data_IF_418079206062
#
_entry.id   IF_418079206062
#
_cell.length_a   1.000
_cell.length_b   1.000
_cell.length_c   1.000
_cell.angle_alpha   90.00
_cell.angle_beta   90.00
_cell.angle_gamma   90.00
#
_symmetry.space_group_name_H-M   'P 1'
#
loop_
_entity.id
_entity.type
_entity.pdbx_description
1 polymer ?
#
# COMPACT_ATOMS: atom_id res chain seq x y z
N UNK A 1 3.03 24.85 11.11
CA UNK A 1 3.79 25.26 10.25
C UNK A 1 2.95 25.71 8.79
N UNK A 2 3.74 26.77 8.11
CA UNK A 2 2.90 26.88 6.81
C UNK A 2 3.21 26.70 5.83
N UNK A 3 2.40 25.83 4.91
CA UNK A 3 2.42 25.18 3.64
C UNK A 3 4.08 25.97 2.45
N UNK A 4 4.93 24.87 2.28
CA UNK A 4 6.07 25.57 0.96
C UNK A 4 6.32 24.65 0.12
N UNK A 5 6.12 25.41 -0.98
CA UNK A 5 6.16 24.54 -2.44
C UNK A 5 7.63 24.14 -2.81
N UNK A 6 8.76 24.81 -1.90
CA UNK A 6 10.29 24.24 -2.06
C UNK A 6 10.19 23.13 -1.24
N UNK A 7 9.83 23.02 -0.64
CA UNK A 7 9.91 21.41 0.80
C UNK A 7 11.05 22.02 1.25
N UNK A 8 11.57 22.78 2.11
CA UNK A 8 12.71 23.29 2.71
C UNK A 8 12.93 22.24 3.75
N UNK A 9 12.53 21.24 4.61
CA UNK A 9 12.57 19.84 5.49
C UNK A 9 13.19 18.53 4.65
N UNK A 10 12.99 18.68 3.47
CA UNK A 10 13.37 17.09 2.75
C UNK A 10 13.66 17.13 1.18
N UNK A 11 14.45 16.46 0.70
CA UNK A 11 15.14 16.47 -0.48
C UNK A 11 14.28 16.06 -1.07
N UNK A 12 13.16 15.05 -1.14
CA UNK A 12 12.23 14.94 -1.95
C UNK A 12 10.88 14.59 -1.03
N UNK A 13 9.74 14.75 -1.43
CA UNK A 13 8.73 14.88 -0.63
C UNK A 13 7.99 13.29 -0.67
N UNK A 14 8.28 12.36 -1.02
CA UNK A 14 7.66 11.05 -1.27
C UNK A 14 7.51 10.08 -0.11
N UNK A 15 6.16 9.57 0.79
CA UNK A 15 6.63 9.05 1.85
C UNK A 15 6.80 7.52 1.86
N UNK A 16 7.42 7.50 0.86
CA UNK A 16 8.53 6.27 1.13
C UNK A 16 10.20 6.52 1.45
N UNK A 17 10.41 7.37 1.23
CA UNK A 17 11.38 8.12 1.66
C UNK A 17 11.32 8.23 3.57
N UNK A 18 12.42 7.76 3.73
CA UNK A 18 12.20 7.62 5.19
C UNK A 18 13.02 9.40 6.19
N UNK A 19 13.63 10.00 5.21
CA UNK A 19 14.27 11.64 5.48
C UNK A 19 12.58 12.21 5.80
N UNK A 20 11.57 11.83 4.72
CA UNK A 20 10.22 12.60 4.87
C UNK A 20 9.90 12.07 6.35
N UNK A 21 10.03 11.27 6.92
CA UNK A 21 9.60 11.11 8.22
C UNK A 21 10.27 11.60 9.68
N UNK A 22 11.46 12.14 9.09
CA UNK A 22 12.50 12.58 10.23
C UNK A 22 11.75 13.49 11.41
N UNK A 23 11.21 14.94 10.99
CA UNK A 23 9.85 15.25 11.50
C UNK A 23 8.74 14.85 12.52
N UNK A 24 8.35 14.11 11.87
CA UNK A 24 7.19 13.23 12.33
C UNK A 24 7.77 12.40 13.20
N UNK A 25 8.78 11.59 13.21
CA UNK A 25 9.35 10.54 14.35
C UNK A 25 9.76 11.23 15.74
N UNK A 26 10.13 12.75 15.33
CA UNK A 26 10.66 13.48 16.48
C UNK A 26 9.51 14.16 17.41
N UNK A 27 8.62 14.33 16.76
CA UNK A 27 7.26 14.85 17.23
C UNK A 27 6.39 13.01 17.54
N UNK A 28 6.19 12.04 16.97
CA UNK A 28 5.69 11.17 17.62
C UNK A 28 6.24 10.26 19.12
N UNK A 29 7.66 10.97 18.92
CA UNK A 29 8.66 10.23 19.97
C UNK A 29 8.04 11.10 21.36
N UNK A 30 8.26 12.20 20.68
CA UNK A 30 7.59 13.13 22.00
C UNK A 30 6.01 13.13 22.85
N UNK A 31 5.26 13.15 21.93
CA UNK A 31 4.20 13.13 22.30
C UNK A 31 3.37 11.32 22.21
N UNK A 32 4.42 10.36 21.83
CA UNK A 32 4.22 9.07 22.69
C UNK A 32 2.75 8.48 21.13
N UNK A 33 3.16 8.85 19.97
CA UNK A 33 1.77 8.81 19.37
C UNK A 33 1.99 7.04 19.23
N UNK A 34 0.95 6.57 18.60
CA UNK A 34 0.69 4.93 18.16
C UNK A 34 1.15 4.91 16.08
N UNK A 35 0.63 5.93 16.08
CA UNK A 35 0.88 5.83 14.82
C UNK A 35 1.83 7.41 14.09
N UNK A 36 2.18 7.22 13.04
CA UNK A 36 2.62 8.42 12.03
C UNK A 36 2.79 8.30 10.93
N UNK A 37 1.92 9.02 10.01
CA UNK A 37 1.39 9.15 9.10
C UNK A 37 1.97 10.48 8.46
N UNK A 38 2.42 10.15 6.76
CA UNK A 38 2.98 11.03 6.25
C UNK A 38 1.86 10.68 4.53
N UNK A 39 2.02 11.92 3.96
CA UNK A 39 1.04 11.92 2.83
C UNK A 39 2.61 12.43 1.59
N UNK A 40 2.46 12.35 0.24
CA UNK A 40 2.78 12.92 -0.92
C UNK A 40 2.30 14.17 -1.21
N UNK A 41 2.71 15.41 -1.78
CA UNK A 41 2.03 16.73 -1.60
C UNK A 41 0.58 16.65 -2.44
N UNK A 42 0.18 15.67 -3.38
CA UNK A 42 -1.40 15.14 -3.94
C UNK A 42 -2.15 14.39 -3.34
N UNK A 43 -1.66 13.57 -2.00
CA UNK A 43 -2.35 12.98 -0.87
C UNK A 43 -2.56 11.93 -2.09
N UNK A 44 -2.21 11.03 -2.76
CA UNK A 44 -2.48 10.23 -3.50
C UNK A 44 -2.13 8.70 -3.01
N UNK A 45 -0.64 8.97 -1.69
CA UNK A 45 0.30 8.03 -1.44
C UNK A 45 0.47 8.00 0.33
N UNK A 46 0.25 6.97 0.90
CA UNK A 46 0.45 7.16 2.01
C UNK A 46 1.51 6.47 3.30
N UNK A 47 2.29 6.97 3.55
CA UNK A 47 3.62 6.69 4.33
C UNK A 47 2.81 6.69 6.04
N UNK A 48 3.79 5.34 6.57
CA UNK A 48 3.28 4.81 7.87
C UNK A 48 4.15 4.24 8.67
N UNK A 49 4.44 4.99 9.96
CA UNK A 49 4.95 4.12 10.93
C UNK A 49 4.25 3.76 11.81
N UNK A 50 4.56 2.60 12.49
CA UNK A 50 3.59 2.51 13.94
C UNK A 50 4.56 1.77 14.95
N UNK A 51 4.14 2.00 16.01
CA UNK A 51 4.73 1.88 17.51
C UNK A 51 4.42 0.18 17.57
N UNK A 52 5.95 0.13 18.00
CA UNK A 52 6.00 -1.55 18.86
C UNK A 52 5.57 -0.86 20.02
N UNK A 53 4.70 -1.23 20.70
CA UNK A 53 4.18 -1.14 22.43
C UNK A 53 5.41 -2.29 23.32
N UNK A 54 5.91 -3.15 22.52
CA UNK A 54 6.97 -3.86 23.40
C UNK A 54 8.41 -3.15 23.99
N UNK A 55 8.66 -2.52 22.70
CA UNK A 55 10.22 -1.66 22.30
C UNK A 55 9.94 -0.41 22.49
N UNK A 56 9.05 0.02 22.39
CA UNK A 56 8.53 1.77 21.92
C UNK A 56 9.35 2.11 20.66
N UNK A 57 9.63 1.26 19.95
CA UNK A 57 10.24 1.36 18.59
C UNK A 57 9.14 1.72 17.68
N UNK A 58 9.81 2.20 16.79
CA UNK A 58 8.87 2.69 15.11
C UNK A 58 9.04 2.02 14.37
N UNK A 59 8.03 1.49 13.58
CA UNK A 59 8.29 0.81 12.23
C UNK A 59 7.76 1.15 11.51
N UNK A 60 8.49 1.63 10.01
CA UNK A 60 8.29 1.76 8.91
C UNK A 60 7.30 0.60 8.04
N UNK A 61 5.89 0.73 7.90
CA UNK A 61 5.41 -0.36 7.10
C UNK A 61 5.88 0.30 5.29
N UNK A 62 5.90 -0.96 4.91
CA UNK A 62 6.34 -0.22 3.05
C UNK A 62 4.84 -0.51 2.64
N UNK A 63 4.53 0.08 1.11
CA UNK A 63 3.16 -0.26 0.75
C UNK A 63 2.63 -1.07 0.35
N UNK A 64 3.31 -2.17 0.68
CA UNK A 64 3.04 -3.31 0.56
C UNK A 64 2.10 -4.01 1.75
N UNK A 65 2.62 -4.06 2.79
CA UNK A 65 2.76 -4.29 4.40
C UNK A 65 1.24 -3.22 4.38
N UNK A 66 1.30 -1.62 4.63
CA UNK A 66 0.20 -1.33 4.65
C UNK A 66 -1.11 -1.57 4.09
N UNK A 67 -0.75 -1.30 2.49
CA UNK A 67 -2.28 -1.66 1.63
C UNK A 67 -2.62 -3.37 1.83
N UNK A 68 -1.68 -4.03 2.21
CA UNK A 68 -2.58 -5.61 2.85
C UNK A 68 -3.25 -5.42 4.34
N UNK A 69 -2.92 -4.55 5.17
CA UNK A 69 -3.34 -4.40 6.51
C UNK A 69 -4.54 -3.66 6.46
N UNK A 70 -4.66 -2.72 6.03
CA UNK A 70 -5.90 -1.84 5.35
C UNK A 70 -7.00 -2.59 5.03
N UNK A 71 -6.32 -3.60 3.54
CA UNK A 71 -7.56 -4.44 2.84
C UNK A 71 -8.13 -5.58 3.77
N UNK A 72 -7.20 -6.32 4.39
CA UNK A 72 -7.66 -7.18 5.70
C UNK A 72 -8.69 -6.99 6.45
N UNK A 73 -8.42 -5.71 7.02
CA UNK A 73 -9.10 -4.80 7.74
C UNK A 73 -10.44 -4.59 7.22
N UNK A 74 -10.59 -3.80 6.33
CA UNK A 74 -11.57 -3.43 5.64
C UNK A 74 -12.37 -4.61 5.04
N UNK A 75 -11.87 -5.55 4.90
CA UNK A 75 -12.82 -6.76 4.10
C UNK A 75 -13.07 -7.74 5.07
N UNK A 76 -12.21 -7.75 6.42
CA UNK A 76 -13.02 -8.53 7.58
C UNK A 76 -13.60 -7.61 8.13
N UNK A 77 -13.65 -6.74 8.20
CA UNK A 77 -15.13 -5.54 8.94
C UNK A 77 -16.23 -5.78 8.13
N UNK A 78 -16.41 -5.78 7.09
CA UNK A 78 -17.25 -5.82 6.13
C UNK A 78 -17.61 -7.47 6.20
N UNK A 79 -16.85 -8.30 5.94
CA UNK A 79 -17.51 -9.60 6.47
C UNK A 79 -18.55 -9.85 7.66
N UNK A 80 -17.80 -8.82 8.97
CA UNK A 80 -18.49 -9.58 10.15
C UNK A 80 -19.54 -8.69 10.22
N UNK A 81 -20.10 -7.35 9.40
CA UNK A 81 -21.63 -6.32 9.12
C UNK A 81 -22.04 -6.84 8.45
N UNK A 82 -21.85 -6.92 7.20
CA UNK A 82 -22.52 -7.21 6.29
C UNK A 82 -22.56 -8.45 5.63
N UNK A 83 -21.63 -9.46 5.81
CA UNK A 83 -21.25 -10.65 4.82
C UNK A 83 -20.27 -9.86 3.63
N UNK A 84 -19.92 -10.77 2.61
CA UNK A 84 -19.11 -10.31 1.79
C UNK A 84 -19.70 -10.75 0.48
N UNK A 85 -20.38 -10.44 -0.51
CA UNK A 85 -20.68 -10.45 -1.88
C UNK A 85 -19.89 -11.18 -2.36
N UNK A 86 -20.73 -12.10 -3.50
CA UNK A 86 -19.93 -13.41 -3.78
C UNK A 86 -19.42 -13.47 -4.90
N UNK A 87 -19.14 -12.25 -5.82
CA UNK A 87 -18.28 -11.56 -6.55
C UNK A 87 -17.15 -10.46 -6.41
N UNK A 88 -17.24 -10.38 -4.89
CA UNK A 88 -16.40 -9.18 -4.43
C UNK A 88 -14.84 -9.86 -4.57
N UNK A 89 -14.15 -8.51 -5.07
CA UNK A 89 -13.14 -8.49 -5.46
C UNK A 89 -11.72 -7.50 -4.95
N UNK A 90 -10.52 -7.95 -5.07
CA UNK A 90 -9.22 -7.45 -4.11
C UNK A 90 -8.69 -6.86 -5.41
N UNK A 91 -8.35 -5.74 -6.33
CA UNK A 91 -7.21 -5.42 -7.33
C UNK A 91 -6.12 -5.56 -6.48
N UNK A 92 -5.05 -5.73 -7.46
CA UNK A 92 -3.64 -4.97 -7.02
C UNK A 92 -2.91 -4.79 -8.47
N UNK A 93 -1.98 -4.14 -8.21
CA UNK A 93 -0.73 -4.30 -9.48
C UNK A 93 -0.20 -5.75 -9.85
N UNK A 94 0.23 -6.08 -10.71
CA UNK A 94 1.16 -7.24 -10.70
C UNK A 94 2.44 -6.60 -10.15
N UNK A 95 2.88 -5.99 -9.68
CA UNK A 95 4.47 -6.21 -9.11
C UNK A 95 3.84 -5.73 -7.43
N UNK A 96 2.78 -5.60 -7.13
CA UNK A 96 2.26 -5.88 -5.50
C UNK A 96 2.30 -7.39 -4.52
N UNK A 97 2.61 -7.50 -3.97
CA UNK A 97 2.88 -8.65 -3.23
C UNK A 97 1.98 -9.69 -3.32
N UNK A 98 2.15 -10.76 -3.23
CA UNK A 98 1.33 -12.09 -3.33
C UNK A 98 0.59 -12.16 -1.59
N UNK A 99 1.33 -11.41 -0.91
CA UNK A 99 0.47 -11.49 0.19
C UNK A 99 -0.99 -10.93 0.02
N UNK A 100 -1.59 -10.40 -0.84
CA UNK A 100 -2.88 -10.24 -1.16
C UNK A 100 -3.67 -11.34 -1.82
N UNK A 101 -3.16 -11.98 -2.55
CA UNK A 101 -3.13 -13.51 -3.38
C UNK A 101 -3.81 -14.41 -1.95
N UNK A 102 -3.02 -14.54 -0.55
CA UNK A 102 -3.33 -15.35 0.44
C UNK A 102 -4.62 -14.56 1.34
N UNK A 103 -4.95 -13.26 1.28
CA UNK A 103 -6.11 -12.54 2.22
C UNK A 103 -6.79 -12.99 1.57
N UNK A 104 -7.33 -13.05 -0.46
CA UNK A 104 -8.50 -13.27 -1.29
C UNK A 104 -8.40 -14.25 -0.75
N UNK A 105 -7.66 -15.42 -0.98
CA UNK A 105 -7.94 -17.12 -0.77
C UNK A 105 -8.79 -17.25 0.77
N UNK A 106 -8.03 -16.61 1.94
CA UNK A 106 -8.77 -16.95 2.71
C UNK A 106 -10.15 -16.59 3.03
N UNK A 107 -10.16 -15.23 2.20
CA UNK A 107 -12.05 -14.31 2.36
C UNK A 107 -12.83 -15.17 1.42
N UNK A 108 -12.38 -16.33 0.60
CA UNK A 108 -13.12 -16.53 -0.85
C UNK A 108 -13.55 -15.56 -1.34
N UNK A 109 -12.96 -14.07 -1.77
CA UNK A 109 -13.03 -13.85 -2.81
C UNK A 109 -12.05 -13.50 -4.10
N UNK A 110 -12.36 -12.48 -5.30
CA UNK A 110 -11.84 -12.60 -6.26
C UNK A 110 -10.48 -12.11 -5.86
N UNK A 111 -9.11 -12.46 -6.54
CA UNK A 111 -8.23 -11.12 -6.75
C UNK A 111 -7.98 -10.70 -8.18
N UNK A 112 -7.94 -9.97 -8.31
CA UNK A 112 -7.85 -9.23 -9.68
C UNK A 112 -6.32 -8.52 -10.09
N UNK A 113 -5.50 -9.17 -10.57
CA UNK A 113 -4.49 -8.27 -11.32
C UNK A 113 -4.32 -7.73 -12.13
N UNK A 114 -3.84 -6.42 -12.31
CA UNK A 114 -4.09 -5.82 -13.19
C UNK A 114 -2.25 -4.87 -13.38
N UNK A 115 -2.15 -4.28 -14.33
CA UNK A 115 -0.96 -3.65 -14.71
C UNK A 115 -0.29 -2.01 -14.07
N UNK A 116 0.63 -2.17 -13.88
CA UNK A 116 1.06 -0.77 -12.71
C UNK A 116 0.46 0.08 -12.93
N UNK A 117 -0.24 0.75 -12.38
CA UNK A 117 -1.06 2.35 -12.45
C UNK A 117 -2.04 2.38 -11.98
N UNK A 118 -2.68 3.25 -10.97
CA UNK A 118 -3.53 2.89 -10.59
C UNK A 118 -5.14 3.42 -11.69
N UNK A 119 -4.79 3.85 -12.59
CA UNK A 119 -5.82 4.43 -13.73
C UNK A 119 -6.27 2.98 -14.36
N UNK A 120 -5.47 1.43 -13.99
CA UNK A 120 -6.35 0.18 -14.30
C UNK A 120 -7.11 -0.30 -13.53
N UNK A 121 -6.70 -0.11 -12.21
CA UNK A 121 -7.99 -0.25 -10.62
C UNK A 121 -8.60 0.55 -11.10
N UNK A 122 -8.88 1.93 -11.72
CA UNK A 122 -10.05 2.73 -11.55
C UNK A 122 -10.70 2.58 -12.85
N UNK A 123 -10.35 1.70 -14.04
CA UNK A 123 -10.79 0.68 -15.10
C UNK A 123 -11.83 -0.51 -14.29
N UNK A 124 -10.81 -0.61 -13.64
CA UNK A 124 -11.82 -2.35 -13.12
C UNK A 124 -13.25 -2.12 -12.44
N UNK A 125 -12.75 -0.64 -11.75
CA UNK A 125 -13.94 -0.23 -10.90
C UNK A 125 -15.47 0.15 -11.64
N UNK A 126 -14.64 0.82 -12.92
CA UNK A 126 -15.70 1.23 -14.10
C UNK A 126 -16.07 -0.45 -14.75
N UNK A 127 -15.93 -0.84 -14.90
CA UNK A 127 -16.14 -2.49 -15.19
C UNK A 127 -17.07 -2.77 -14.89
N UNK A 128 -16.89 -3.22 -13.27
CA UNK A 128 -17.60 -3.95 -12.25
C UNK A 128 -18.93 -3.25 -12.61
N UNK A 129 -18.78 -1.85 -12.60
CA UNK A 129 -20.27 -1.15 -12.25
C UNK A 129 -20.66 -0.81 -13.70
N UNK A 130 -20.43 -0.92 -14.63
CA UNK A 130 -21.46 -1.17 -15.65
C UNK A 130 -21.55 -2.39 -16.10
N UNK A 131 -20.90 -3.46 -16.04
CA UNK A 131 -21.20 -5.22 -16.20
C UNK A 131 -21.52 -5.56 -15.39
N UNK A 132 -21.66 -5.52 -14.47
CA UNK A 132 -22.27 -5.94 -13.14
C UNK A 132 -21.34 -7.39 -12.74
N UNK A 133 -19.85 -7.43 -13.59
CA UNK A 133 -19.21 -8.83 -13.43
C UNK A 133 -18.41 -9.11 -12.10
N UNK A 134 -18.52 -7.74 -10.74
CA UNK A 134 -18.20 -8.02 -9.58
C UNK A 134 -18.03 -6.76 -8.61
N UNK A 135 -17.55 -6.99 -7.79
CA UNK A 135 -17.99 -5.84 -6.68
C UNK A 135 -16.85 -5.86 -5.87
N UNK A 136 -16.19 -4.75 -6.08
CA UNK A 136 -15.34 -3.76 -5.41
C UNK A 136 -14.91 -3.79 -4.15
N UNK A 137 -14.20 -4.41 -3.51
CA UNK A 137 -14.06 -4.27 -2.02
C UNK A 137 -12.66 -3.56 -2.01
N UNK A 138 -11.63 -3.54 -2.39
CA UNK A 138 -10.42 -2.66 -2.09
C UNK A 138 -9.46 -3.01 -3.38
N UNK A 139 -8.46 -1.75 -3.21
CA UNK A 139 -7.33 -1.89 -4.39
C UNK A 139 -6.28 -1.35 -3.82
N UNK A 140 -5.38 -1.98 -4.25
CA UNK A 140 -3.68 -1.28 -3.74
C UNK A 140 -2.63 -1.38 -5.31
N UNK A 141 -1.54 -0.65 -4.79
CA UNK A 141 -0.38 -0.75 -5.46
C UNK A 141 0.51 -0.74 -4.45
N UNK A 142 1.62 -0.86 -4.87
CA UNK A 142 3.28 -1.66 -3.74
C UNK A 142 3.71 0.32 -3.48
N UNK A 143 3.44 1.07 -4.50
CA UNK A 143 3.95 2.32 -4.09
C UNK A 143 3.18 3.51 -3.66
N UNK A 144 2.76 2.66 -2.45
CA UNK A 144 2.18 3.11 -1.11
C UNK A 144 0.69 3.66 -1.21
N UNK A 145 0.09 3.63 -2.69
CA UNK A 145 -1.57 3.98 -2.77
C UNK A 145 -2.67 2.87 -2.55
N UNK A 146 -3.66 3.17 -2.36
CA UNK A 146 -5.03 2.36 -2.42
C UNK A 146 -6.11 2.89 -2.14
N UNK A 147 -7.21 2.49 -2.59
CA UNK A 147 -8.34 3.41 -2.16
C UNK A 147 -9.52 2.23 -1.62
N UNK A 148 -10.31 2.66 -0.98
CA UNK A 148 -11.37 1.97 0.24
C UNK A 148 -12.62 2.43 -0.47
N UNK A 149 -13.22 2.22 -1.83
CA UNK A 149 -14.62 2.41 -2.27
C UNK A 149 -14.73 2.98 -3.24
N UNK A 150 -16.02 3.36 -4.07
CA UNK A 150 -15.68 3.47 -5.72
C UNK A 150 -15.70 5.12 -6.43
N UNK A 151 -15.95 5.78 -4.39
CA UNK A 151 -16.08 7.09 -4.59
C UNK A 151 -15.11 7.88 -5.72
N UNK A 152 -14.36 7.69 -6.00
CA UNK A 152 -13.33 8.05 -6.78
C UNK A 152 -12.73 6.91 -7.68
N UNK A 153 -11.64 7.20 -8.59
CA UNK A 153 -10.55 6.27 -9.21
C UNK A 153 -9.17 6.52 -9.25
N UNK A 154 -8.61 6.65 -8.37
CA UNK A 154 -7.21 7.09 -8.36
C UNK A 154 -7.43 6.63 -6.54
N UNK A 155 -5.92 6.75 -6.01
CA UNK A 155 -5.41 5.99 -4.87
C UNK A 155 -6.07 7.47 -3.98
N UNK A 156 -6.15 7.35 -2.44
CA UNK A 156 -6.69 8.48 -1.47
C UNK A 156 -6.01 8.15 0.07
N UNK A 157 -4.56 8.89 -0.41
CA UNK A 157 -4.31 9.39 1.37
C UNK A 157 -4.94 9.36 1.74
N UNK A 158 -5.66 10.39 2.45
CA UNK A 158 -6.69 11.03 3.12
C UNK A 158 -7.66 9.76 4.12
N UNK A 159 -8.28 9.25 3.03
CA UNK A 159 -9.35 8.24 3.54
C UNK A 159 -8.20 6.84 3.89
N UNK A 160 -6.93 6.63 3.27
CA UNK A 160 -6.18 5.76 4.09
C UNK A 160 -5.79 5.98 5.00
N UNK A 161 -5.39 7.11 5.17
CA UNK A 161 -5.24 7.69 7.10
C UNK A 161 -6.75 7.39 7.91
N UNK A 162 -7.86 7.83 7.40
CA UNK A 162 -8.73 7.34 8.10
C UNK A 162 -8.82 6.00 8.34
N UNK A 163 -8.96 5.10 7.73
CA UNK A 163 -9.00 4.02 7.52
C UNK A 163 -8.30 3.23 8.51
N UNK A 164 -6.78 3.21 8.45
CA UNK A 164 -5.98 2.84 9.55
C UNK A 164 -5.45 3.88 10.53
N UNK A 165 -6.30 4.68 11.19
CA UNK A 165 -6.86 5.53 12.37
C UNK A 165 -7.84 4.19 12.78
N UNK A 166 -8.61 3.91 12.21
CA UNK A 166 -10.15 3.46 12.81
C UNK A 166 -9.82 1.99 13.16
N UNK A 167 -9.07 1.38 11.62
CA UNK A 167 -7.98 -0.09 12.04
C UNK A 167 -7.09 0.39 13.57
N UNK A 168 -6.17 0.86 13.94
CA UNK A 168 -5.22 1.51 14.77
C UNK A 168 -6.15 1.08 16.28
N UNK A 169 -7.59 1.88 16.28
CA UNK A 169 -8.24 1.93 17.60
C UNK A 169 -8.91 0.71 17.46
N UNK A 170 -9.52 0.03 16.84
CA UNK A 170 -10.15 -1.38 16.57
C UNK A 170 -8.86 -2.87 17.04
N UNK A 171 -7.94 -2.59 16.95
CA UNK A 171 -6.90 -3.69 17.02
C UNK A 171 -6.72 -3.10 18.83
N UNK A 172 -6.51 -1.78 19.07
CA UNK A 172 -6.24 -1.30 20.65
C UNK A 172 -7.37 -1.56 21.23
N UNK A 173 -8.72 -1.95 20.86
CA UNK A 173 -9.68 -2.52 21.88
C UNK A 173 -9.36 -3.92 21.85
N UNK A 174 -8.63 -4.74 21.20
CA UNK A 174 -8.15 -6.34 21.21
C UNK A 174 -6.62 -6.26 22.46
N UNK A 175 -6.43 -4.99 22.74
CA UNK A 175 -4.68 -5.05 23.18
C UNK A 175 -3.79 -5.62 21.97
N UNK A 176 -4.11 -4.55 21.44
CA UNK A 176 -3.01 -5.21 19.96
C UNK A 176 -2.85 -3.73 19.45
N UNK A 177 -0.88 -3.26 18.80
CA UNK A 177 -0.65 -2.49 18.20
C UNK A 177 -1.23 -2.98 16.46
N UNK A 178 -1.03 -1.85 15.92
CA UNK A 178 -1.29 -2.11 14.42
C UNK A 178 0.27 -3.02 13.83
N UNK A 179 1.19 -3.18 14.60
CA UNK A 179 2.43 -3.54 14.56
C UNK A 179 2.04 -5.35 14.49
N UNK A 180 1.40 -5.21 15.37
CA UNK A 180 1.41 -6.73 16.25
C UNK A 180 0.36 -7.62 15.21
N UNK A 181 -0.66 -6.13 14.68
CA UNK A 181 -1.44 -7.14 13.95
C UNK A 181 -1.06 -7.15 12.10
N UNK A 182 -0.04 -6.74 11.69
CA UNK A 182 0.68 -7.51 10.84
C UNK A 182 1.28 -8.28 10.97
N UNK A 183 2.16 -8.73 12.29
CA UNK A 183 2.57 -10.09 12.75
C UNK A 183 1.51 -11.71 12.92
N UNK A 184 0.74 -10.83 13.04
CA UNK A 184 -0.75 -11.74 13.27
C UNK A 184 -0.87 -12.28 11.31
N UNK A 185 -1.06 -11.35 10.69
CA UNK A 185 -1.04 -11.36 9.60
C UNK A 185 0.04 -12.55 8.70
N UNK A 186 0.98 -12.26 8.96
CA UNK A 186 2.45 -12.90 8.44
C UNK A 186 1.97 -14.64 9.11
N UNK A 187 1.86 -14.76 10.28
CA UNK A 187 1.16 -15.84 10.85
C UNK A 187 0.11 -16.19 10.15
N UNK A 188 -0.89 -15.55 9.74
CA UNK A 188 -2.05 -16.34 9.19
C UNK A 188 -1.89 -16.43 8.17
N UNK A 189 -1.33 -15.86 6.99
CA UNK A 189 -1.24 -15.68 5.24
C UNK A 189 0.19 -16.09 5.13
N UNK A 190 1.30 -16.36 5.88
CA UNK A 190 2.74 -16.28 5.69
C UNK A 190 3.44 -15.67 5.77
N UNK A 191 5.14 -15.59 5.86
CA UNK A 191 5.22 -14.36 6.02
C UNK A 191 6.12 -13.81 4.73
N UNK A 192 6.14 -12.74 4.00
CA UNK A 192 5.92 -12.21 2.43
C UNK A 192 6.82 -10.72 2.85
N UNK A 193 8.54 -10.90 2.02
CA UNK A 193 9.21 -10.08 2.23
C UNK A 193 9.34 -9.75 1.23
N UNK A 194 9.20 -8.17 0.27
CA UNK A 194 9.24 -7.78 -0.90
C UNK A 194 10.39 -6.57 -0.88
N UNK A 195 10.80 -6.61 -1.83
CA UNK A 195 12.01 -5.78 -2.31
C UNK A 195 11.87 -4.94 -3.12
N UNK A 196 11.75 -3.46 -3.54
CA UNK A 196 12.32 -2.66 -4.81
C UNK A 196 13.96 -2.05 -4.85
N UNK A 197 14.56 -2.46 -5.49
CA UNK A 197 15.96 -1.78 -6.28
C UNK A 197 15.57 -0.74 -7.30
N UNK A 198 15.83 0.09 -6.92
CA UNK A 198 15.64 1.48 -7.86
C UNK A 198 16.59 2.08 -8.48
N UNK A 199 16.98 1.73 -9.68
CA UNK A 199 18.07 2.81 -10.53
C UNK A 199 17.89 3.91 -11.43
N UNK A 200 18.42 5.08 -10.82
CA UNK A 200 18.44 6.05 -11.54
C UNK A 200 19.22 6.22 -12.32
N UNK A 201 18.66 6.75 -13.72
CA UNK A 201 20.10 7.44 -14.70
C UNK A 201 19.15 8.84 -15.22
N UNK A 202 19.90 9.70 -14.62
CA UNK A 202 19.67 10.84 -15.23
C UNK A 202 20.08 11.25 -16.57
N UNK A 203 19.45 12.39 -16.94
CA UNK A 203 19.30 12.98 -18.30
C UNK A 203 19.23 12.40 -19.68
N UNK A 204 19.08 12.70 -20.87
CA UNK A 204 19.09 12.16 -22.35
C UNK A 204 19.58 10.89 -22.10
N UNK A 205 21.16 10.58 -22.01
CA UNK A 205 21.26 9.36 -21.94
C UNK A 205 21.02 8.09 -21.41
N UNK A 206 20.28 8.59 -19.79
CA UNK A 206 19.48 7.52 -18.96
C UNK A 206 18.25 7.14 -19.81
N UNK A 207 17.61 7.90 -20.31
CA UNK A 207 16.45 7.75 -20.91
C UNK A 207 16.58 6.58 -21.52
N UNK A 208 17.28 6.93 -22.62
CA UNK A 208 17.82 6.19 -24.06
C UNK A 208 18.28 5.02 -23.34
N UNK A 209 19.04 4.84 -22.50
CA UNK A 209 19.38 3.72 -21.80
C UNK A 209 18.47 2.94 -20.91
N UNK A 210 17.39 3.33 -20.13
CA UNK A 210 16.42 2.70 -19.62
C UNK A 210 15.39 2.11 -21.03
N UNK A 211 15.45 2.69 -21.91
CA UNK A 211 14.45 2.54 -22.74
C UNK A 211 15.13 1.49 -23.55
N UNK A 212 16.28 1.27 -24.03
CA UNK A 212 17.13 0.07 -24.99
C UNK A 212 16.90 -1.25 -23.76
N UNK A 213 17.23 -1.14 -22.21
CA UNK A 213 17.20 -2.12 -21.66
C UNK A 213 15.96 -3.15 -21.13
N UNK A 214 14.65 -1.92 -21.31
CA UNK A 214 13.47 -2.44 -21.32
C UNK A 214 13.04 -3.20 -22.88
N UNK A 215 13.27 -2.38 -24.15
CA UNK A 215 13.33 -2.81 -25.35
C UNK A 215 13.91 -4.74 -25.12
N UNK A 216 15.16 -4.61 -25.06
CA UNK A 216 16.09 -5.58 -24.72
C UNK A 216 15.57 -6.94 -24.08
N UNK A 217 14.94 -6.52 -22.74
CA UNK A 217 14.00 -7.19 -21.98
C UNK A 217 12.76 -7.81 -22.54
N UNK A 218 12.19 -7.67 -23.11
CA UNK A 218 10.88 -7.65 -24.21
C UNK A 218 10.99 -8.50 -25.04
N UNK A 219 12.43 -8.47 -26.24
CA UNK A 219 12.76 -8.83 -26.90
C UNK A 219 13.10 -10.30 -26.53
N UNK A 220 13.99 -10.31 -25.67
CA UNK A 220 15.12 -11.64 -25.39
C UNK A 220 14.69 -11.74 -23.70
N UNK A 221 13.83 -11.76 -23.30
CA UNK A 221 13.19 -12.00 -21.83
C UNK A 221 14.28 -13.49 -21.12
N UNK A 222 15.35 -13.14 -20.28
CA UNK A 222 15.79 -14.09 -19.57
C UNK A 222 14.66 -15.32 -18.98
N UNK A 223 15.39 -16.12 -19.17
CA UNK A 223 14.33 -17.37 -18.71
C UNK A 223 14.73 -17.53 -17.20
N UNK A 224 16.43 -16.78 -16.89
CA UNK A 224 16.99 -17.03 -15.45
C UNK A 224 17.31 -15.77 -14.74
N UNK A 225 16.91 -15.13 -13.75
CA UNK A 225 17.46 -13.95 -13.36
C UNK A 225 18.09 -13.92 -11.62
N UNK A 226 19.62 -14.29 -11.84
CA UNK A 226 19.63 -14.29 -10.17
C UNK A 226 20.02 -15.54 -9.55
N UNK A 227 19.55 -16.90 -10.78
CA UNK A 227 19.89 -17.92 -10.22
C UNK A 227 18.08 -18.58 -9.88
N UNK A 228 17.18 -17.87 -10.51
CA UNK A 228 15.43 -18.20 -10.10
C UNK A 228 15.19 -18.04 -11.18
#
# INVERSE_FOLDING_TARGET
ELPDGEFPTVSYPNPEAAEAFELGLKLGKKVDADLILATDPDADRLGVYVKDAKTGEYHSLTGNMSGCLIGDYVISQRKEKEGLPKDGAFIKSIVSTNMADAIAKYYGIQLVEVLTGFKFIGQKILEFETKGNGTYLFGMEESYGCLTGTYARDKDAVVASMTLCEAAAYYKTKNMTLWYAMIAMYERYGYYKDDVQAITLKGIEGLEKIQKIMNTLRENTPSEIGGY
#
